data_IF_042469100705
#
_entry.id   IF_042469100705
#
_cell.length_a   1.000
_cell.length_b   1.000
_cell.length_c   1.000
_cell.angle_alpha   90.00
_cell.angle_beta   90.00
_cell.angle_gamma   90.00
#
_symmetry.space_group_name_H-M   'P 1'
#
loop_
_entity.id
_entity.type
_entity.pdbx_description
1 polymer ?
#
# COMPACT_ATOMS: atom_id res chain seq x y z
N UNK A 1 -11.47 -18.04 14.07
CA UNK A 1 -10.56 -18.93 14.08
C UNK A 1 -11.49 -20.19 12.39
N UNK A 2 -12.45 -19.67 12.29
CA UNK A 2 -12.99 -20.08 11.30
C UNK A 2 -12.74 -19.91 9.35
N UNK A 3 -11.55 -19.10 9.80
CA UNK A 3 -11.50 -18.46 8.52
C UNK A 3 -9.86 -19.63 7.96
N UNK A 4 -8.94 -19.58 8.96
CA UNK A 4 -7.98 -20.60 9.41
C UNK A 4 -8.07 -21.68 8.41
N UNK A 5 -9.13 -22.20 8.45
CA UNK A 5 -9.78 -23.51 7.52
C UNK A 5 -10.17 -23.47 6.72
N UNK A 6 -10.63 -22.14 6.02
CA UNK A 6 -11.04 -22.11 4.92
C UNK A 6 -9.69 -22.09 3.99
N UNK A 7 -8.80 -21.30 4.35
CA UNK A 7 -7.37 -21.21 3.59
C UNK A 7 -6.26 -22.16 3.74
N UNK A 8 -6.40 -23.11 4.34
CA UNK A 8 -5.19 -24.38 4.66
C UNK A 8 -5.27 -25.52 3.51
N UNK A 9 -6.14 -25.66 2.39
CA UNK A 9 -6.42 -26.56 1.49
C UNK A 9 -5.21 -26.14 0.28
N UNK A 10 -5.40 -24.70 -0.08
CA UNK A 10 -5.06 -24.83 -1.68
C UNK A 10 -2.86 -24.10 -1.67
N UNK A 11 -2.33 -23.45 -0.99
CA UNK A 11 -2.20 -22.09 -0.44
C UNK A 11 -0.35 -22.12 0.28
N UNK A 12 0.03 -23.77 1.32
CA UNK A 12 0.91 -24.18 1.41
C UNK A 12 1.52 -22.86 2.59
N UNK A 13 2.51 -21.98 2.13
CA UNK A 13 3.15 -21.11 2.53
C UNK A 13 2.70 -19.66 2.62
N UNK A 14 2.19 -19.47 1.25
CA UNK A 14 1.41 -18.24 1.30
C UNK A 14 0.03 -17.89 1.79
N UNK A 15 -0.60 -19.11 2.09
CA UNK A 15 -1.74 -19.00 2.35
C UNK A 15 -1.97 -18.22 4.37
N UNK A 16 -0.22 -18.63 4.54
CA UNK A 16 -0.23 -17.77 6.03
C UNK A 16 0.07 -16.61 6.56
N UNK A 17 0.72 -16.14 5.16
CA UNK A 17 1.00 -14.99 5.41
C UNK A 17 -0.31 -13.93 4.86
N UNK A 18 -0.91 -14.84 4.11
CA UNK A 18 -2.50 -14.02 3.73
C UNK A 18 -3.73 -13.37 4.36
N UNK A 19 -3.33 -14.89 5.47
CA UNK A 19 -4.47 -15.16 6.74
C UNK A 19 -4.17 -14.34 7.54
N UNK A 20 -2.52 -13.86 8.22
CA UNK A 20 -2.73 -13.07 9.13
C UNK A 20 -2.77 -11.71 8.77
N UNK A 21 -2.79 -11.38 7.21
CA UNK A 21 -2.83 -10.23 6.78
C UNK A 21 -4.71 -10.06 7.15
N UNK A 22 -5.09 -10.10 6.06
CA UNK A 22 -7.01 -10.51 6.21
C UNK A 22 -7.02 -10.66 7.55
N UNK A 23 -6.54 -11.26 8.64
CA UNK A 23 -7.15 -11.03 10.03
C UNK A 23 -6.66 -9.64 10.73
N UNK A 24 -5.77 -9.01 10.11
CA UNK A 24 -5.40 -7.91 10.88
C UNK A 24 -6.61 -6.83 10.01
N UNK A 25 -6.54 -6.99 8.60
CA UNK A 25 -7.69 -5.96 8.00
C UNK A 25 -9.04 -6.43 8.77
N UNK A 26 -9.21 -7.67 8.79
CA UNK A 26 -10.58 -7.49 9.24
C UNK A 26 -10.72 -7.17 10.95
N UNK A 27 -9.83 -7.71 11.66
CA UNK A 27 -9.47 -6.63 12.96
C UNK A 27 -9.76 -5.39 13.15
N UNK A 28 -9.08 -4.68 12.55
CA UNK A 28 -9.59 -3.22 12.71
C UNK A 28 -10.38 -2.88 11.62
N UNK A 29 -11.35 -3.36 10.68
CA UNK A 29 -12.60 -2.99 10.02
C UNK A 29 -13.91 -3.50 10.75
N UNK A 30 -13.38 -4.83 12.49
CA UNK A 30 -14.67 -4.73 13.24
C UNK A 30 -14.34 -3.88 14.03
N UNK A 31 -13.43 -3.16 14.76
CA UNK A 31 -12.64 -2.09 15.45
C UNK A 31 -13.34 -0.87 14.73
N UNK A 32 -13.09 -0.40 13.48
CA UNK A 32 -13.87 0.83 12.96
C UNK A 32 -15.10 0.16 12.98
N UNK A 33 -15.52 -0.57 12.57
CA UNK A 33 -17.53 -0.88 12.81
C UNK A 33 -18.20 -0.59 14.32
N UNK A 34 -17.58 -0.84 15.74
CA UNK A 34 -18.07 -1.04 16.64
C UNK A 34 -17.46 0.32 16.90
N UNK A 35 -16.77 1.28 16.91
CA UNK A 35 -16.55 2.90 17.16
C UNK A 35 -17.83 3.47 16.61
N UNK A 36 -18.41 2.97 15.17
CA UNK A 36 -19.42 3.67 14.73
C UNK A 36 -20.07 3.21 15.41
N UNK A 37 -20.33 2.47 15.48
CA UNK A 37 -21.53 2.29 16.09
C UNK A 37 -21.88 2.11 17.72
N UNK A 38 -20.70 2.59 18.52
CA UNK A 38 -20.79 2.96 19.69
C UNK A 38 -20.95 4.40 19.63
N UNK A 39 -20.81 5.30 18.67
CA UNK A 39 -20.80 6.34 18.06
C UNK A 39 -19.71 7.34 18.39
N UNK A 40 -18.76 6.32 18.79
CA UNK A 40 -17.18 7.04 19.63
C UNK A 40 -16.86 8.03 18.73
N UNK A 41 -16.84 7.60 17.31
CA UNK A 41 -16.27 8.38 16.11
C UNK A 41 -17.09 8.43 15.08
N UNK A 42 -17.23 10.08 14.72
CA UNK A 42 -17.82 10.34 13.54
C UNK A 42 -16.69 10.28 12.22
N UNK A 43 -16.76 9.91 11.21
CA UNK A 43 -16.03 10.09 10.13
C UNK A 43 -16.26 11.45 9.88
N UNK A 44 -15.00 12.17 9.39
CA UNK A 44 -15.44 13.57 9.37
C UNK A 44 -15.57 13.24 7.49
N UNK A 45 -16.23 14.62 6.58
CA UNK A 45 -16.37 14.65 5.19
C UNK A 45 -15.44 14.46 4.55
N UNK A 46 -14.98 13.80 3.75
CA UNK A 46 -13.60 14.37 2.85
C UNK A 46 -12.71 12.67 2.93
N UNK A 47 -12.76 11.66 3.54
CA UNK A 47 -12.38 10.25 3.10
C UNK A 47 -12.65 9.49 1.76
N UNK A 48 -13.25 9.54 1.36
CA UNK A 48 -13.97 9.49 0.03
C UNK A 48 -13.08 9.60 -1.42
N UNK A 49 -12.97 11.19 -0.92
CA UNK A 49 -12.37 11.94 -2.12
C UNK A 49 -10.28 11.31 -1.81
N UNK A 50 -10.16 11.56 -0.43
CA UNK A 50 -8.75 10.47 0.15
C UNK A 50 -8.56 9.54 -0.67
N UNK A 51 -9.23 8.55 -0.40
CA UNK A 51 -9.19 6.82 -0.58
C UNK A 51 -8.89 7.47 -2.27
N UNK A 52 -9.76 7.82 -3.24
CA UNK A 52 -9.70 7.63 -4.81
C UNK A 52 -8.60 8.49 -5.13
N UNK A 53 -8.22 9.23 -4.24
CA UNK A 53 -6.66 9.96 -4.64
C UNK A 53 -5.51 9.22 -4.28
N UNK A 54 -5.39 8.58 -2.72
CA UNK A 54 -4.23 7.53 -2.99
C UNK A 54 -4.69 6.12 -3.87
N UNK A 55 -5.79 5.84 -4.21
CA UNK A 55 -5.73 4.67 -5.09
C UNK A 55 -5.38 4.86 -6.08
N UNK A 56 -5.44 6.11 -7.22
CA UNK A 56 -4.91 6.68 -8.25
C UNK A 56 -3.56 6.55 -7.87
N UNK A 57 -3.00 7.51 -6.96
CA UNK A 57 -1.48 7.37 -6.44
C UNK A 57 -1.10 5.98 -6.98
N UNK A 58 -1.44 5.46 -6.00
CA UNK A 58 -1.15 3.66 -6.04
C UNK A 58 -0.88 3.02 -7.31
N UNK A 59 -2.12 3.13 -8.21
CA UNK A 59 -1.94 2.77 -9.83
C UNK A 59 -0.88 3.33 -10.51
N UNK A 60 -0.89 4.75 -10.57
CA UNK A 60 0.51 5.17 -11.63
C UNK A 60 1.96 4.71 -10.78
N UNK A 61 2.08 4.56 -9.74
CA UNK A 61 3.08 4.04 -8.86
C UNK A 61 3.46 2.57 -9.28
N UNK A 62 2.59 1.58 -9.26
CA UNK A 62 2.60 0.05 -9.38
C UNK A 62 2.71 0.51 -11.27
N UNK A 63 2.29 1.23 -12.23
CA UNK A 63 2.21 1.21 -13.57
C UNK A 63 3.72 1.98 -13.69
N UNK A 64 4.01 2.67 -13.37
CA UNK A 64 5.46 3.26 -12.95
C UNK A 64 6.81 2.62 -12.77
N UNK A 65 6.30 1.46 -11.54
CA UNK A 65 7.28 0.88 -11.78
C UNK A 65 7.31 -0.70 -12.35
N UNK A 66 6.12 -1.29 -13.28
CA UNK A 66 6.16 -1.81 -14.00
C UNK A 66 7.04 -1.95 -15.18
N UNK A 67 6.70 -0.51 -16.14
CA UNK A 67 7.27 0.14 -16.97
C UNK A 67 8.53 0.17 -16.66
N UNK A 68 9.63 0.57 -15.29
CA UNK A 68 10.72 0.61 -15.30
C UNK A 68 11.12 -1.07 -15.34
N UNK A 69 10.47 -1.80 -14.40
CA UNK A 69 10.67 -3.73 -14.85
C UNK A 69 10.75 -4.31 -16.43
N UNK A 70 10.12 -3.35 -17.41
CA UNK A 70 9.94 -3.90 -18.76
C UNK A 70 11.41 -3.42 -19.04
N UNK A 71 11.40 -1.98 -19.06
CA UNK A 71 12.93 -1.68 -19.34
C UNK A 71 14.05 -2.34 -18.76
N UNK A 72 14.48 -2.87 -17.60
CA UNK A 72 15.36 -3.03 -16.59
C UNK A 72 15.62 -4.50 -17.17
N UNK A 73 17.19 -4.56 -17.18
CA UNK A 73 17.38 -5.84 -17.71
C UNK A 73 17.32 -7.06 -16.93
N UNK A 74 17.30 -8.57 -16.66
CA UNK A 74 17.55 -9.57 -16.27
C UNK A 74 17.93 -9.08 -14.91
N UNK A 75 17.33 -9.61 -13.69
CA UNK A 75 17.79 -9.34 -12.27
C UNK A 75 18.94 -10.29 -11.82
N UNK A 76 18.97 -11.02 -12.91
CA UNK A 76 20.46 -12.05 -12.80
C UNK A 76 21.75 -11.96 -13.32
N UNK A 77 21.89 -10.60 -13.98
CA UNK A 77 23.01 -10.43 -14.65
C UNK A 77 23.41 -9.18 -14.12
N UNK A 78 24.78 -9.41 -13.25
CA UNK A 78 25.81 -8.40 -12.56
C UNK A 78 26.04 -8.96 -11.06
N UNK A 79 27.22 -8.66 -10.88
CA UNK A 79 27.58 -9.22 -8.82
C UNK A 79 26.47 -8.18 -8.52
N UNK A 80 26.92 -9.05 -7.10
CA UNK A 80 25.55 -8.07 -5.84
C UNK A 80 25.75 -7.16 -5.82
N UNK A 81 26.46 -6.09 -5.53
CA UNK A 81 25.96 -4.52 -6.05
C UNK A 81 25.43 -4.18 -6.80
N UNK A 82 25.52 -4.23 -8.03
CA UNK A 82 24.55 -3.88 -9.15
C UNK A 82 23.37 -4.12 -8.94
N UNK A 83 22.92 -5.48 -8.76
CA UNK A 83 21.47 -5.52 -7.98
C UNK A 83 20.82 -5.06 -7.31
N UNK A 84 21.86 -4.24 -6.17
CA UNK A 84 21.57 -3.69 -5.37
C UNK A 84 21.37 -1.90 -5.53
N UNK A 85 22.23 -1.72 -6.30
CA UNK A 85 22.36 -0.67 -6.88
C UNK A 85 20.94 -0.15 -7.86
N UNK A 86 20.84 -1.20 -8.95
CA UNK A 86 19.47 -1.63 -9.73
C UNK A 86 18.26 -1.72 -8.80
N UNK A 87 18.10 -1.79 -7.71
CA UNK A 87 16.95 -2.09 -6.89
C UNK A 87 16.26 -0.78 -6.19
N UNK A 88 17.47 -0.04 -5.76
CA UNK A 88 17.77 1.52 -5.38
C UNK A 88 17.19 2.23 -5.91
N UNK A 89 17.29 2.05 -7.47
CA UNK A 89 17.29 2.65 -8.57
C UNK A 89 15.24 2.28 -9.03
N UNK A 90 14.95 1.71 -8.91
CA UNK A 90 13.56 1.33 -9.09
C UNK A 90 12.58 1.64 -7.72
N UNK A 91 13.37 1.39 -6.45
CA UNK A 91 12.64 2.02 -5.12
C UNK A 91 12.85 3.30 -5.43
N UNK A 92 13.81 3.98 -5.58
CA UNK A 92 14.18 5.60 -6.53
C UNK A 92 13.00 6.44 -6.98
N UNK A 93 12.42 5.76 -8.19
CA UNK A 93 11.77 5.75 -8.85
C UNK A 93 10.08 5.53 -8.66
N UNK A 94 9.74 4.49 -7.82
CA UNK A 94 8.72 4.27 -7.39
C UNK A 94 8.44 5.15 -5.97
N UNK A 95 9.09 5.46 -4.83
CA UNK A 95 8.67 7.05 -4.53
C UNK A 95 8.44 8.08 -5.13
N UNK A 96 9.35 8.45 -6.02
CA UNK A 96 8.93 9.39 -6.91
C UNK A 96 8.11 10.04 -7.70
N UNK A 97 7.50 8.55 -8.17
CA UNK A 97 6.23 8.69 -8.93
C UNK A 97 4.58 8.94 -8.15
N UNK A 98 5.18 8.24 -6.87
CA UNK A 98 4.19 8.23 -5.52
C UNK A 98 4.25 9.30 -5.33
N UNK A 99 4.67 10.62 -4.87
CA UNK A 99 5.12 11.72 -4.52
C UNK A 99 4.56 12.48 -5.57
N UNK A 100 5.54 12.35 -6.70
CA UNK A 100 4.57 13.17 -7.44
C UNK A 100 3.18 12.98 -8.24
N UNK A 101 2.79 12.03 -8.02
CA UNK A 101 1.42 11.82 -8.26
C UNK A 101 0.60 12.37 -7.13
N UNK A 102 1.16 12.02 -5.73
CA UNK A 102 0.01 13.05 -4.80
C UNK A 102 0.22 14.10 -5.06
N UNK A 103 1.27 14.74 -5.29
CA UNK A 103 1.44 16.32 -5.30
C UNK A 103 0.57 16.45 -6.35
N UNK A 104 0.49 15.91 -7.54
CA UNK A 104 -0.35 16.49 -9.14
C UNK A 104 -1.69 16.60 -8.59
N UNK A 105 -2.18 15.51 -7.61
CA UNK A 105 -3.73 15.18 -7.27
C UNK A 105 -3.96 16.15 -5.93
N UNK A 106 -3.38 17.14 -5.82
CA UNK A 106 -3.64 18.45 -5.06
C UNK A 106 -3.12 17.96 -3.57
N UNK A 107 -2.74 16.96 -3.16
CA UNK A 107 -2.22 16.01 -1.46
C UNK A 107 -1.18 17.21 -1.61
N UNK A 108 -1.45 18.26 -0.35
CA UNK A 108 -0.35 19.05 0.28
C UNK A 108 0.59 17.90 1.18
N UNK A 109 1.33 18.06 1.13
CA UNK A 109 2.28 17.15 2.06
C UNK A 109 2.21 17.54 3.51
N UNK A 110 1.82 19.10 3.19
CA UNK A 110 1.29 19.88 4.76
C UNK A 110 0.00 19.11 5.44
N UNK A 111 -0.90 18.50 4.96
CA UNK A 111 -1.92 17.97 5.76
C UNK A 111 -1.24 16.62 6.57
N UNK A 112 -0.37 16.22 5.84
CA UNK A 112 0.00 14.90 7.27
C UNK A 112 0.97 15.77 8.46
N UNK A 113 1.25 16.95 8.50
CA UNK A 113 1.52 17.49 8.98
C UNK A 113 0.60 18.39 10.23
N UNK A 114 -0.31 17.40 10.73
CA UNK A 114 -1.26 18.06 11.48
C UNK A 114 -0.29 18.07 12.97
N UNK A 115 -0.23 19.85 13.32
CA UNK A 115 0.18 20.10 14.57
C UNK A 115 -1.57 20.08 14.84
N UNK A 116 -1.04 18.76 15.80
CA UNK A 116 -1.74 18.62 17.12
C UNK A 116 -0.98 20.04 17.89
N UNK A 117 -1.78 21.38 18.07
CA UNK A 117 -1.57 22.72 19.11
C UNK A 117 -3.39 22.29 20.14
#
# INVERSE_FOLDING_TARGET
>A
QVMNLAFIGPLKHAGLSLSIGLAACLNAALLYWQLRKQKIFTPQPGWFLFLLRLVIAVIIMSAALLGVMYLMPEWSQGTMPFRLLRLMVVVMAGVVAYFATLLLLGFRVKEFARRTV
#
